data_IF_646874534233
#
_entry.id   IF_646874534233
#
_cell.length_a   1.000
_cell.length_b   1.000
_cell.length_c   1.000
_cell.angle_alpha   90.00
_cell.angle_beta   90.00
_cell.angle_gamma   90.00
#
_symmetry.space_group_name_H-M   'P 1'
#
loop_
_entity.id
_entity.type
_entity.pdbx_description
1 polymer ?
#
# COMPACT_ATOMS: atom_id res chain seq x y z
N UNK A 1 5.05 5.74 7.53
CA UNK A 1 4.17 4.57 6.69
C UNK A 1 4.52 3.78 7.02
N UNK A 2 4.57 2.18 7.26
CA UNK A 2 5.32 0.79 7.29
C UNK A 2 4.35 0.53 6.18
N UNK A 3 5.06 -0.26 5.23
CA UNK A 3 4.39 -0.65 3.88
C UNK A 3 5.36 -2.16 3.60
N UNK A 4 4.21 -3.56 3.73
CA UNK A 4 4.58 -4.68 3.33
C UNK A 4 4.50 -4.96 2.29
N UNK A 5 3.83 -4.40 1.27
CA UNK A 5 3.82 -5.09 -0.21
C UNK A 5 3.56 -3.73 -1.12
N UNK A 6 4.05 -3.80 -2.23
CA UNK A 6 3.46 -2.84 -3.51
C UNK A 6 3.39 -4.06 -5.11
N UNK A 7 2.09 -3.61 -5.17
CA UNK A 7 2.04 -3.76 -6.35
C UNK A 7 2.24 -2.51 -7.62
N UNK A 8 3.04 -2.95 -8.54
CA UNK A 8 3.46 -2.13 -9.06
C UNK A 8 2.30 -1.37 -10.41
N UNK A 9 0.91 -2.28 -10.88
CA UNK A 9 -0.28 -2.23 -11.47
C UNK A 9 -1.23 -3.18 -11.27
N UNK A 10 -2.10 -2.58 -11.80
CA UNK A 10 -4.09 -3.07 -11.09
C UNK A 10 -4.89 -2.16 -12.37
N UNK A 11 -5.87 -2.51 -12.76
CA UNK A 11 -6.69 -2.06 -13.76
C UNK A 11 -8.19 -2.34 -12.53
N UNK A 12 -8.40 -2.68 -11.60
CA UNK A 12 -9.54 -3.23 -11.00
C UNK A 12 -10.08 -2.58 -9.76
N UNK A 13 -8.42 -1.97 -9.21
CA UNK A 13 -8.94 -1.55 -7.28
C UNK A 13 -8.76 -0.06 -7.35
N UNK A 14 -8.93 0.69 -8.64
CA UNK A 14 -8.90 2.16 -8.99
C UNK A 14 -10.25 1.83 -10.23
N UNK A 15 -11.35 2.39 -10.26
CA UNK A 15 -12.54 2.22 -11.25
C UNK A 15 -12.06 3.27 -12.37
N UNK A 16 -11.76 3.28 -13.76
CA UNK A 16 -11.59 3.64 -14.82
C UNK A 16 -10.26 4.75 -14.73
N UNK A 17 -8.95 3.83 -13.79
CA UNK A 17 -7.85 4.65 -14.03
C UNK A 17 -7.04 3.22 -13.79
N UNK A 18 -5.84 3.30 -14.39
CA UNK A 18 -4.90 2.32 -14.09
C UNK A 18 -4.00 2.76 -12.82
N UNK A 19 -3.39 2.00 -11.91
CA UNK A 19 -3.31 2.19 -10.60
C UNK A 19 -1.80 1.43 -10.50
N UNK A 20 -1.18 1.63 -9.31
CA UNK A 20 -0.42 1.28 -8.49
C UNK A 20 -0.79 1.41 -6.80
N UNK A 21 -1.08 -0.11 -5.82
CA UNK A 21 -1.01 -0.40 -4.61
C UNK A 21 0.45 -0.30 -4.39
N UNK A 22 -0.31 0.36 -2.74
CA UNK A 22 1.16 0.50 -1.63
C UNK A 22 -0.02 -0.45 -0.42
N UNK A 23 0.55 -1.86 0.35
CA UNK A 23 0.02 -2.17 1.06
C UNK A 23 0.11 -1.71 2.28
N UNK A 24 -0.03 -1.33 3.36
CA UNK A 24 0.58 -1.26 4.83
C UNK A 24 0.38 -2.17 5.74
N UNK A 25 1.58 -2.45 6.76
CA UNK A 25 1.07 -3.33 7.91
C UNK A 25 0.52 -2.43 8.98
N UNK A 26 -0.02 -3.45 10.15
CA UNK A 26 -1.11 -3.10 10.94
C UNK A 26 -2.12 -2.99 10.71
N UNK A 27 -3.04 -3.70 11.01
CA UNK A 27 -4.79 -3.54 10.99
C UNK A 27 -5.12 -3.46 12.58
N UNK A 28 -6.56 -2.49 12.98
CA UNK A 28 -6.98 -2.91 13.96
C UNK A 28 -8.32 -3.11 14.10
N UNK A 29 -8.36 -4.40 13.35
CA UNK A 29 -9.47 -5.31 13.39
C UNK A 29 -8.41 -6.72 13.37
N UNK A 30 -9.28 -8.08 13.33
CA UNK A 30 -9.22 -9.50 13.15
C UNK A 30 -9.75 -9.89 12.90
N UNK A 31 -10.23 -9.98 11.28
CA UNK A 31 -11.21 -10.11 10.63
C UNK A 31 -11.14 -11.63 10.59
N UNK A 32 -11.67 -13.03 10.59
CA UNK A 32 -11.62 -14.21 10.41
C UNK A 32 -11.37 -14.49 9.06
N UNK A 33 -11.77 -13.75 7.99
CA UNK A 33 -11.87 -13.77 6.65
C UNK A 33 -10.58 -12.99 5.97
N UNK A 34 -9.89 -12.06 6.78
CA UNK A 34 -8.56 -11.58 6.56
C UNK A 34 -7.97 -12.21 5.48
N UNK A 35 -7.59 -11.48 3.99
CA UNK A 35 -7.18 -12.09 3.16
C UNK A 35 -5.57 -11.83 3.09
N UNK A 36 -4.91 -10.92 3.49
CA UNK A 36 -3.61 -10.37 4.24
C UNK A 36 -3.37 -10.26 5.74
N UNK A 37 -3.34 -11.55 5.70
CA UNK A 37 -3.27 -12.27 7.37
C UNK A 37 -1.80 -11.50 7.55
N UNK A 38 -0.93 -11.65 6.65
CA UNK A 38 0.69 -11.30 7.06
C UNK A 38 0.68 -9.71 7.60
N UNK A 39 0.09 -8.95 7.03
CA UNK A 39 -0.50 -7.78 7.29
C UNK A 39 -0.72 -6.73 8.42
N UNK A 40 -1.18 -8.41 9.36
CA UNK A 40 -2.18 -8.04 10.28
C UNK A 40 -1.32 -8.81 12.08
N UNK A 41 -1.15 -9.74 11.60
CA UNK A 41 -0.05 -10.78 12.46
C UNK A 41 1.38 -10.19 12.83
N UNK A 42 1.65 -9.73 13.92
CA UNK A 42 2.74 -9.49 13.77
C UNK A 42 4.07 -9.99 14.05
N UNK A 43 3.97 -11.39 14.28
CA UNK A 43 4.98 -12.23 13.82
C UNK A 43 4.71 -12.76 12.34
N UNK A 44 3.96 -12.57 11.46
CA UNK A 44 3.73 -13.08 9.78
C UNK A 44 4.04 -11.51 9.08
N UNK A 45 4.47 -9.82 9.78
CA UNK A 45 4.99 -9.17 9.23
C UNK A 45 6.05 -9.13 8.09
N UNK A 46 5.68 -9.13 6.90
CA UNK A 46 6.34 -8.63 5.89
C UNK A 46 7.85 -7.30 6.48
N UNK A 47 9.24 -7.95 5.67
CA UNK A 47 9.87 -6.50 5.78
C UNK A 47 9.45 -5.52 5.18
N UNK A 48 9.50 -4.43 5.99
CA UNK A 48 9.15 -3.01 5.51
C UNK A 48 9.71 -2.60 4.55
N UNK A 49 8.90 -1.88 3.26
CA UNK A 49 9.47 -1.68 2.36
C UNK A 49 9.77 0.20 2.31
N UNK A 50 11.27 0.75 2.34
CA UNK A 50 11.13 2.05 2.27
C UNK A 50 10.15 2.91 1.17
N UNK A 51 9.80 3.74 1.61
CA UNK A 51 9.28 4.46 0.69
C UNK A 51 9.71 5.02 -0.16
N UNK A 52 10.74 5.26 -0.37
CA UNK A 52 11.67 5.80 -1.19
C UNK A 52 12.10 5.07 -2.54
N UNK A 53 12.19 3.44 -2.38
CA UNK A 53 12.23 2.65 -2.97
C UNK A 53 11.19 2.18 -3.88
N UNK A 54 9.44 2.43 -3.36
CA UNK A 54 8.33 2.56 -3.94
C UNK A 54 8.29 4.40 -5.04
N UNK A 55 8.66 5.15 -4.36
CA UNK A 55 8.54 6.56 -5.12
C UNK A 55 9.38 6.37 -5.94
N UNK A 56 11.09 6.10 -6.13
CA UNK A 56 11.28 5.17 -7.43
C UNK A 56 10.86 4.79 -8.44
N UNK A 57 9.93 3.65 -8.14
CA UNK A 57 9.32 2.73 -8.78
C UNK A 57 8.17 3.55 -9.37
N UNK A 58 7.11 4.45 -9.00
CA UNK A 58 6.59 5.21 -9.38
C UNK A 58 6.53 6.22 -10.72
N UNK A 59 8.10 6.76 -10.27
CA UNK A 59 8.53 8.02 -11.19
C UNK A 59 8.84 7.58 -12.62
N UNK A 60 9.86 6.35 -12.39
CA UNK A 60 9.53 5.06 -13.86
C UNK A 60 8.46 5.49 -14.52
N UNK A 61 6.78 5.17 -14.07
CA UNK A 61 6.22 5.07 -14.44
C UNK A 61 4.80 6.14 -14.65
N UNK A 62 5.43 7.76 -14.57
CA UNK A 62 4.58 8.53 -14.81
C UNK A 62 4.30 8.36 -16.40
N UNK A 63 2.92 8.62 -16.73
CA UNK A 63 2.26 8.51 -17.97
C UNK A 63 1.45 7.14 -18.35
N UNK A 64 2.03 6.31 -17.20
CA UNK A 64 1.36 4.94 -17.70
C UNK A 64 0.61 4.59 -16.18
N UNK A 65 0.70 5.27 -15.24
CA UNK A 65 -0.45 5.13 -13.68
C UNK A 65 -1.08 6.19 -13.63
N UNK A 66 -2.05 6.37 -13.04
CA UNK A 66 -2.91 7.10 -13.23
C UNK A 66 -3.45 7.76 -11.76
N UNK A 67 -3.32 6.67 -10.92
CA UNK A 67 -3.67 6.62 -9.70
C UNK A 67 -2.42 5.63 -8.65
N UNK A 68 -2.30 6.09 -7.23
CA UNK A 68 -2.01 5.22 -6.31
C UNK A 68 -2.92 4.97 -5.19
N UNK A 69 -2.98 3.63 -5.11
CA UNK A 69 -4.34 3.41 -3.59
C UNK A 69 -3.27 2.76 -2.60
N UNK A 70 -3.69 3.60 -1.22
CA UNK A 70 -3.02 2.85 0.14
C UNK A 70 -4.25 1.68 0.48
N UNK A 71 -3.85 0.85 0.79
CA UNK A 71 -4.52 -0.09 1.28
C UNK A 71 -4.19 -1.13 2.43
N UNK A 72 -3.88 -2.29 2.04
CA UNK A 72 -3.83 -3.33 3.10
C UNK A 72 -4.21 -3.52 4.89
N UNK A 73 -3.77 -3.49 5.14
CA UNK A 73 -4.12 -3.83 6.96
C UNK A 73 -4.75 -2.81 6.79
N UNK A 74 -4.84 -1.37 8.07
CA UNK A 74 -5.51 -0.22 8.03
C UNK A 74 -4.55 0.92 7.76
N UNK A 75 -4.51 1.32 6.75
CA UNK A 75 -3.67 2.92 6.14
C UNK A 75 -3.76 3.79 6.89
N UNK A 76 -4.67 4.38 7.37
CA UNK A 76 -5.82 5.14 8.19
C UNK A 76 -4.45 4.93 10.00
N UNK A 77 -4.29 4.10 10.33
CA UNK A 77 -3.28 3.97 11.54
C UNK A 77 -2.00 4.98 11.43
N UNK A 78 -1.75 4.78 10.13
CA UNK A 78 -0.39 5.80 9.79
C UNK A 78 -1.12 7.26 9.67
N UNK A 79 -0.82 8.04 10.88
CA UNK A 79 -0.79 9.51 10.73
C UNK A 79 0.18 9.78 9.81
N UNK A 80 1.29 9.88 8.92
CA UNK A 80 1.73 10.25 8.00
C UNK A 80 1.44 10.08 6.53
N UNK A 81 0.15 9.28 6.68
CA UNK A 81 -0.53 9.16 5.17
C UNK A 81 -0.45 9.73 4.51
N UNK A 82 -1.14 11.32 4.68
CA UNK A 82 -0.94 12.56 4.12
C UNK A 82 -0.03 13.09 3.52
N UNK A 83 1.31 12.94 4.32
CA UNK A 83 2.19 13.55 3.91
C UNK A 83 2.90 12.65 2.70
N UNK A 84 2.38 11.18 2.72
CA UNK A 84 3.09 10.76 1.51
C UNK A 84 2.15 10.65 -0.11
N UNK A 85 1.05 11.01 0.11
CA UNK A 85 -0.15 10.70 -0.63
C UNK A 85 -0.06 12.45 -1.60
N UNK A 86 0.68 13.20 -0.65
CA UNK A 86 1.16 14.52 -1.42
C UNK A 86 2.37 14.83 -1.92
N UNK A 87 3.16 13.79 -2.02
CA UNK A 87 4.67 13.74 -3.08
C UNK A 87 4.32 13.32 -4.19
#
# INVERSE_FOLDING_TARGET
>A
MKIGAFQKFSLIDYPGKVCAIIFTIGCNFRCPFCHNRELVLPDEFPKNIPFEEIENALKNRIGLIDAVEFTGGEPLLHRDIGAFAKR
#
